data_IF_814735445588
#
_entry.id   IF_814735445588
#
_cell.length_a   1.000
_cell.length_b   1.000
_cell.length_c   1.000
_cell.angle_alpha   90.00
_cell.angle_beta   90.00
_cell.angle_gamma   90.00
#
_symmetry.space_group_name_H-M   'P 1'
#
loop_
_entity.id
_entity.type
_entity.pdbx_description
1 polymer ?
#
# COMPACT_ATOMS: atom_id res chain seq x y z
N UNK A 1 14.12 -20.16 2.33
CA UNK A 1 13.98 -19.01 3.10
C UNK A 1 12.54 -18.58 3.58
N UNK A 2 12.15 -17.93 4.48
CA UNK A 2 10.95 -17.08 4.54
C UNK A 2 10.77 -16.09 4.39
N UNK A 3 10.52 -15.60 2.96
CA UNK A 3 10.18 -14.45 2.49
C UNK A 3 9.10 -13.43 3.52
N UNK A 4 9.34 -12.58 4.27
CA UNK A 4 8.28 -12.15 4.88
C UNK A 4 8.13 -10.47 3.67
N UNK A 5 6.89 -10.80 3.45
CA UNK A 5 6.18 -9.44 2.46
C UNK A 5 5.84 -8.59 3.17
N UNK A 6 5.87 -7.26 2.81
CA UNK A 6 5.33 -6.22 3.64
C UNK A 6 4.69 -5.11 2.71
N UNK A 7 3.07 -4.82 2.87
CA UNK A 7 2.19 -3.97 2.01
C UNK A 7 1.79 -2.55 2.26
N UNK A 8 1.67 -2.15 1.84
CA UNK A 8 1.15 -0.90 2.59
C UNK A 8 -0.27 -0.57 1.29
N UNK A 9 -1.39 -0.51 2.22
CA UNK A 9 -2.84 -0.02 1.43
C UNK A 9 -3.61 1.41 1.95
N UNK A 10 -3.38 2.26 1.23
CA UNK A 10 -4.31 3.12 1.42
C UNK A 10 -5.60 3.34 1.20
N UNK A 11 -6.79 3.84 2.03
CA UNK A 11 -8.13 3.60 1.84
C UNK A 11 -8.58 5.16 1.46
N UNK A 12 -9.48 4.91 0.27
CA UNK A 12 -10.47 6.34 -0.49
C UNK A 12 -10.61 7.07 0.72
N UNK A 13 -10.40 8.20 0.68
CA UNK A 13 -11.18 9.52 2.03
C UNK A 13 -12.29 9.48 2.08
N UNK A 14 -12.81 9.27 3.22
CA UNK A 14 -14.63 9.27 3.44
C UNK A 14 -15.11 10.70 3.42
N UNK A 15 -14.11 11.96 3.75
CA UNK A 15 -15.07 13.27 4.28
C UNK A 15 -14.00 14.21 2.48
N UNK A 16 -14.80 15.19 2.37
CA UNK A 16 -14.01 15.69 1.04
C UNK A 16 -13.40 16.87 1.52
N UNK A 17 -12.43 16.34 2.79
CA UNK A 17 -11.33 17.29 3.36
C UNK A 17 -10.36 17.06 2.43
N UNK A 18 -10.57 18.02 1.20
CA UNK A 18 -9.17 18.01 -0.14
C UNK A 18 -8.05 18.58 0.77
N UNK A 19 -8.18 18.99 1.93
CA UNK A 19 -6.92 20.51 1.84
C UNK A 19 -5.95 19.01 3.47
N UNK A 20 -6.02 17.89 3.53
CA UNK A 20 -5.02 17.26 4.78
C UNK A 20 -4.64 15.72 4.44
N UNK A 21 -4.34 15.99 2.82
CA UNK A 21 -3.74 14.14 2.70
C UNK A 21 -2.33 14.66 2.81
N UNK A 22 -2.17 13.93 3.75
CA UNK A 22 -0.65 13.99 4.82
C UNK A 22 -0.12 12.80 3.61
N UNK A 23 -0.15 12.34 3.01
CA UNK A 23 0.73 11.08 2.23
C UNK A 23 0.18 11.75 0.25
N UNK A 24 1.72 11.47 -0.01
CA UNK A 24 1.64 11.66 -1.82
C UNK A 24 2.15 10.30 -2.15
N UNK A 25 1.31 9.86 -3.16
CA UNK A 25 1.81 8.63 -3.77
C UNK A 25 2.84 9.30 -4.52
N UNK A 26 3.96 8.38 -5.19
CA UNK A 26 5.28 7.83 -5.83
C UNK A 26 4.76 7.05 -6.78
N UNK A 27 4.85 5.66 -6.48
CA UNK A 27 4.92 4.91 -7.41
C UNK A 27 4.13 3.43 -6.73
N UNK A 28 4.15 2.40 -6.94
CA UNK A 28 3.80 1.04 -6.91
C UNK A 28 4.31 0.48 -5.62
N UNK A 29 5.56 1.22 -4.84
CA UNK A 29 6.72 0.73 -3.91
C UNK A 29 6.75 1.80 -2.77
N UNK A 30 6.99 2.78 -3.61
CA UNK A 30 6.80 4.24 -2.64
C UNK A 30 5.80 5.45 -2.54
N UNK A 31 5.82 5.83 -1.30
CA UNK A 31 5.10 7.06 -0.68
C UNK A 31 6.01 7.81 -0.01
N UNK A 32 5.31 9.40 -0.07
CA UNK A 32 6.18 10.05 1.41
C UNK A 32 4.85 10.32 2.28
N UNK A 33 5.12 10.76 3.08
CA UNK A 33 4.41 11.27 4.24
C UNK A 33 4.62 12.40 4.88
N UNK A 34 4.00 13.67 4.84
CA UNK A 34 4.31 15.12 5.83
C UNK A 34 3.92 14.74 6.69
N UNK A 35 4.68 15.69 8.09
CA UNK A 35 4.53 15.51 9.05
C UNK A 35 4.03 16.60 9.36
N UNK A 36 4.14 17.73 10.56
CA UNK A 36 3.39 18.36 11.08
C UNK A 36 3.99 19.81 11.18
N UNK A 37 5.35 19.58 10.71
CA UNK A 37 6.71 20.37 10.49
C UNK A 37 6.51 20.73 8.70
N UNK A 38 6.12 19.67 7.83
CA UNK A 38 6.38 20.27 6.59
C UNK A 38 7.47 19.07 6.60
N UNK A 39 7.99 18.36 6.89
CA UNK A 39 9.25 17.34 6.68
C UNK A 39 8.89 16.23 5.81
N UNK A 40 9.24 15.91 4.88
CA UNK A 40 8.66 14.60 3.91
C UNK A 40 9.58 13.50 4.11
N UNK A 41 8.70 12.28 4.61
CA UNK A 41 9.57 11.00 4.54
C UNK A 41 8.98 9.89 3.72
N UNK A 42 9.72 9.64 2.56
CA UNK A 42 9.89 8.58 1.66
C UNK A 42 9.56 6.73 2.66
N UNK A 43 9.04 6.28 1.93
CA UNK A 43 8.76 4.91 3.08
C UNK A 43 8.58 4.38 1.56
N UNK A 44 9.38 2.75 1.51
CA UNK A 44 9.58 1.64 0.72
C UNK A 44 9.00 0.28 0.90
N UNK A 45 8.18 -0.44 0.21
CA UNK A 45 7.20 -1.66 0.15
C UNK A 45 7.48 -2.44 -0.97
N UNK A 46 6.81 -3.94 -0.22
CA UNK A 46 6.99 -4.79 -1.38
C UNK A 46 6.22 -4.14 -2.50
N UNK A 47 4.87 -3.88 -1.86
CA UNK A 47 3.88 -3.03 -2.71
C UNK A 47 2.75 -1.92 -1.65
N UNK A 48 2.96 -1.05 -2.46
CA UNK A 48 1.81 -0.23 -1.92
C UNK A 48 0.40 0.10 -2.72
N UNK A 49 -0.89 -0.16 -2.10
CA UNK A 49 -1.99 0.47 -2.93
C UNK A 49 -2.70 1.23 -2.46
N UNK A 50 -3.34 1.72 -3.75
CA UNK A 50 -4.04 3.38 -3.53
C UNK A 50 -5.56 3.52 -3.78
N UNK A 51 -6.20 3.84 -3.37
CA UNK A 51 -7.42 4.19 -3.64
C UNK A 51 -7.81 4.07 -4.84
N UNK A 52 -7.33 3.54 -5.89
CA UNK A 52 -7.91 3.24 -7.46
C UNK A 52 -7.74 1.59 -7.28
N UNK A 53 -6.82 0.92 -6.60
CA UNK A 53 -6.48 -0.41 -5.96
C UNK A 53 -7.52 -0.93 -6.13
N UNK A 54 -7.91 -1.81 -7.25
CA UNK A 54 -9.26 -2.63 -7.18
C UNK A 54 -8.90 -4.05 -5.90
N UNK A 55 -10.07 -4.41 -5.11
CA UNK A 55 -9.96 -5.67 -4.37
C UNK A 55 -9.66 -6.76 -5.03
N UNK A 56 -9.51 -7.20 -6.31
CA UNK A 56 -8.64 -8.22 -7.33
C UNK A 56 -7.33 -7.65 -6.83
N UNK A 57 -6.35 -6.75 -7.47
CA UNK A 57 -5.81 -6.63 -7.22
C UNK A 57 -4.64 -6.63 -6.14
N UNK A 58 -5.54 -6.31 -4.89
CA UNK A 58 -4.85 -6.35 -3.72
C UNK A 58 -4.63 -8.30 -3.45
N UNK A 59 -5.70 -8.98 -3.93
CA UNK A 59 -5.84 -10.22 -3.59
C UNK A 59 -4.87 -11.23 -4.41
N UNK A 60 -4.52 -10.85 -5.54
CA UNK A 60 -3.75 -11.42 -6.67
C UNK A 60 -2.14 -11.15 -6.44
N UNK A 61 -2.02 -9.87 -5.61
CA UNK A 61 -0.33 -9.71 -5.38
C UNK A 61 -0.47 -10.60 -3.59
N UNK A 62 -1.31 -9.91 -3.01
CA UNK A 62 -0.96 -10.71 -1.18
C UNK A 62 -0.94 -11.84 -1.23
N UNK A 63 -2.20 -12.62 -1.63
CA UNK A 63 -3.33 -13.72 -1.24
C UNK A 63 -2.86 -14.43 -1.79
N UNK A 64 -3.09 -14.75 -3.42
CA UNK A 64 -3.09 -15.70 -4.25
C UNK A 64 -1.73 -16.63 -4.40
N UNK A 65 -0.21 -15.95 -4.10
CA UNK A 65 0.54 -16.87 -3.45
C UNK A 65 0.53 -17.67 -2.32
N UNK A 66 0.14 -17.09 -1.21
CA UNK A 66 -0.10 -17.58 -0.14
C UNK A 66 -1.32 -18.78 -0.32
N UNK A 67 -2.27 -18.42 -0.96
CA UNK A 67 -3.40 -19.59 -1.06
C UNK A 67 -2.66 -20.91 -2.09
N UNK A 68 -1.84 -20.55 -3.19
CA UNK A 68 -1.18 -21.58 -4.06
C UNK A 68 -0.09 -21.96 -2.91
N UNK A 69 0.57 -21.82 -2.47
CA UNK A 69 1.80 -22.18 -1.63
C UNK A 69 1.11 -23.17 -0.58
N UNK A 70 -0.36 -23.16 -0.32
CA UNK A 70 -0.56 -23.80 0.81
C UNK A 70 -1.37 -25.55 0.29
N UNK A 71 -1.84 -24.84 -1.38
CA UNK A 71 -2.91 -26.26 -2.37
C UNK A 71 -1.44 -27.03 -2.35
N UNK A 72 0.04 -27.11 -2.61
CA UNK A 72 0.74 -27.93 -2.87
C UNK A 72 0.77 -29.31 -1.57
N UNK A 73 0.85 -28.51 -0.16
CA UNK A 73 1.38 -29.80 1.33
C UNK A 73 -0.05 -30.30 1.02
#
# INVERSE_FOLDING_TARGET
MSHLRVCARFRPDDHGDEDIACVRAIDSECFIVKDEKKEEFEFTFDRVFYQGSEQADVYDFIALPIVKGTSYM
#
